data_IF_611230947578
#
_entry.id   IF_611230947578
#
_cell.length_a   1.000
_cell.length_b   1.000
_cell.length_c   1.000
_cell.angle_alpha   90.00
_cell.angle_beta   90.00
_cell.angle_gamma   90.00
#
_symmetry.space_group_name_H-M   'P 1'
#
loop_
_entity.id
_entity.type
_entity.pdbx_description
1 polymer ?
#
# COMPACT_ATOMS: atom_id res chain seq x y z
N UNK A 1 30.17 -44.33 7.42
CA UNK A 1 29.49 -43.15 8.25
C UNK A 1 29.73 -41.96 7.82
N UNK A 2 28.83 -40.82 7.12
CA UNK A 2 28.64 -39.87 6.71
C UNK A 2 27.97 -39.43 5.27
N UNK A 3 26.53 -39.23 5.57
CA UNK A 3 26.11 -38.70 4.49
C UNK A 3 26.28 -37.66 3.72
N UNK A 4 25.64 -37.38 2.27
CA UNK A 4 25.95 -36.27 1.70
C UNK A 4 25.04 -35.31 1.84
N UNK A 5 25.44 -33.73 1.88
CA UNK A 5 24.42 -32.77 2.57
C UNK A 5 23.59 -31.95 1.46
N UNK A 6 22.48 -31.79 1.68
CA UNK A 6 21.29 -31.11 1.11
C UNK A 6 22.07 -29.64 0.61
N UNK A 7 21.68 -29.23 -0.88
CA UNK A 7 21.72 -28.11 -1.01
C UNK A 7 20.62 -27.00 -0.76
N UNK A 8 21.28 -25.68 -0.38
CA UNK A 8 20.26 -24.61 0.30
C UNK A 8 19.66 -24.17 -1.31
N UNK A 9 18.15 -24.25 -1.48
CA UNK A 9 17.73 -23.59 -2.55
C UNK A 9 17.15 -22.12 -2.02
N UNK A 10 18.28 -20.56 -2.18
CA UNK A 10 17.07 -19.59 -2.14
C UNK A 10 15.91 -19.65 -2.91
N UNK A 11 14.76 -19.30 -2.05
CA UNK A 11 13.52 -18.73 -2.30
C UNK A 11 13.63 -17.73 -2.96
N UNK A 12 13.56 -17.44 -4.26
CA UNK A 12 12.50 -16.29 -5.25
C UNK A 12 11.28 -15.60 -4.74
N UNK A 13 11.40 -15.09 -3.74
CA UNK A 13 9.77 -14.31 -3.41
C UNK A 13 9.23 -13.11 -4.84
N UNK A 14 8.33 -14.02 -5.47
CA UNK A 14 7.43 -13.23 -6.16
C UNK A 14 6.52 -12.14 -5.98
N UNK A 15 6.91 -11.00 -5.49
CA UNK A 15 5.77 -9.98 -4.85
C UNK A 15 4.62 -9.40 -6.00
N UNK A 16 3.36 -9.53 -5.01
CA UNK A 16 2.47 -9.04 -6.10
C UNK A 16 2.40 -7.68 -6.90
N UNK A 17 2.27 -7.73 -8.11
CA UNK A 17 2.43 -7.09 -9.10
C UNK A 17 0.76 -5.64 -8.86
N UNK A 18 1.18 -5.20 -7.26
CA UNK A 18 1.17 -3.28 -7.47
C UNK A 18 2.01 -3.03 -8.15
N UNK A 19 1.47 -1.59 -8.76
CA UNK A 19 2.24 -1.05 -10.11
C UNK A 19 3.33 -0.69 -9.30
N UNK A 20 4.70 -1.78 -9.81
CA UNK A 20 6.07 -1.55 -9.51
C UNK A 20 6.93 -0.35 -9.06
N UNK A 21 7.07 0.18 -8.04
CA UNK A 21 8.34 1.37 -8.49
C UNK A 21 9.14 1.34 -9.38
N UNK A 22 9.08 2.29 -10.33
CA UNK A 22 9.69 2.21 -11.33
C UNK A 22 11.17 1.85 -11.09
N UNK A 23 11.56 1.29 -11.03
CA UNK A 23 13.30 0.80 -11.28
C UNK A 23 13.68 1.20 -12.65
N UNK A 24 13.81 2.91 -12.07
CA UNK A 24 14.59 3.24 -13.63
C UNK A 24 16.07 2.30 -13.78
N UNK A 25 16.44 1.20 -14.58
CA UNK A 25 17.48 0.69 -15.08
C UNK A 25 17.99 1.06 -16.64
N UNK A 26 18.85 2.04 -16.78
CA UNK A 26 20.00 2.15 -17.60
C UNK A 26 20.79 1.02 -18.20
N UNK A 27 20.44 0.28 -19.15
CA UNK A 27 21.36 -0.81 -20.06
C UNK A 27 20.48 -1.17 -21.52
N UNK A 28 21.43 -0.67 -22.24
CA UNK A 28 21.60 -0.80 -23.77
C UNK A 28 20.92 -2.12 -24.06
N UNK A 29 20.84 -2.21 -25.48
CA UNK A 29 19.63 -3.20 -25.73
C UNK A 29 20.38 -4.76 -26.37
N UNK A 30 19.78 -5.65 -25.55
CA UNK A 30 19.54 -7.02 -26.68
C UNK A 30 17.85 -7.09 -27.02
N UNK A 31 18.24 -8.14 -28.13
CA UNK A 31 17.17 -8.50 -29.36
C UNK A 31 16.10 -8.96 -28.06
N UNK A 32 14.77 -8.50 -28.85
CA UNK A 32 13.51 -9.25 -28.63
C UNK A 32 13.06 -10.46 -29.30
N UNK A 33 12.60 -11.98 -29.35
CA UNK A 33 12.30 -12.61 -29.94
C UNK A 33 10.55 -11.97 -30.08
N UNK A 34 9.67 -12.10 -31.02
CA UNK A 34 8.22 -11.70 -31.34
C UNK A 34 7.58 -12.87 -31.33
N UNK A 35 6.13 -12.05 -30.10
CA UNK A 35 5.34 -13.06 -28.97
C UNK A 35 4.20 -12.70 -30.07
N UNK A 36 3.16 -13.93 -30.28
CA UNK A 36 2.03 -13.82 -30.83
C UNK A 36 0.84 -12.94 -30.03
N UNK A 37 -0.44 -13.28 -30.67
CA UNK A 37 -1.42 -12.47 -30.51
C UNK A 37 -2.18 -12.81 -28.69
N UNK A 38 -1.96 -11.76 -28.03
CA UNK A 38 -2.98 -12.16 -26.78
C UNK A 38 -4.39 -11.84 -26.94
N UNK A 39 -4.60 -13.01 -25.89
CA UNK A 39 -6.23 -13.04 -26.60
C UNK A 39 -7.07 -12.35 -25.11
N UNK A 40 -8.07 -11.53 -25.94
CA UNK A 40 -9.04 -11.02 -24.60
C UNK A 40 -9.81 -11.49 -22.86
N UNK A 41 -9.65 -11.05 -22.30
CA UNK A 41 -10.02 -11.74 -20.83
C UNK A 41 -11.87 -11.66 -21.14
N UNK A 42 -11.90 -12.81 -20.87
CA UNK A 42 -13.38 -13.01 -20.78
C UNK A 42 -14.81 -12.49 -19.35
N UNK A 43 -15.51 -11.44 -19.60
CA UNK A 43 -16.48 -10.51 -18.97
C UNK A 43 -16.99 -11.57 -18.41
N UNK A 44 -17.33 -12.46 -18.60
CA UNK A 44 -18.11 -13.39 -17.22
C UNK A 44 -17.56 -13.96 -16.07
N UNK A 45 -16.09 -13.47 -15.93
CA UNK A 45 -15.71 -13.56 -14.73
C UNK A 45 -16.02 -13.02 -13.80
N UNK A 46 -15.54 -11.63 -14.26
CA UNK A 46 -16.00 -10.21 -13.94
C UNK A 46 -17.45 -10.74 -12.78
N UNK A 47 -18.84 -11.09 -13.86
CA UNK A 47 -19.74 -10.76 -12.93
C UNK A 47 -20.33 -11.69 -12.05
N UNK A 48 -19.45 -12.57 -11.98
CA UNK A 48 -19.58 -13.76 -10.71
C UNK A 48 -18.79 -13.31 -9.38
N UNK A 49 -17.17 -12.29 -9.78
CA UNK A 49 -17.14 -12.00 -8.48
C UNK A 49 -17.52 -10.69 -7.91
N UNK A 50 -18.47 -9.98 -8.82
CA UNK A 50 -19.43 -8.74 -7.94
C UNK A 50 -20.59 -9.57 -7.92
N UNK A 51 -21.16 -10.52 -7.66
CA UNK A 51 -22.10 -11.42 -6.88
C UNK A 51 -21.67 -11.99 -5.52
N UNK A 52 -20.20 -12.08 -5.27
CA UNK A 52 -19.95 -12.43 -3.79
C UNK A 52 -19.79 -11.43 -3.30
N UNK A 53 -19.37 -10.22 -4.03
CA UNK A 53 -18.66 -9.08 -3.18
C UNK A 53 -20.10 -8.10 -2.77
N UNK A 54 -21.16 -8.01 -3.03
CA UNK A 54 -22.57 -7.30 -3.00
C UNK A 54 -22.91 -7.97 -1.39
N UNK A 55 -22.61 -9.17 -1.35
CA UNK A 55 -23.03 -9.85 0.16
C UNK A 55 -21.59 -9.64 1.03
N UNK A 56 -20.79 -8.57 0.79
CA UNK A 56 -19.56 -8.60 1.99
C UNK A 56 -19.86 -7.26 2.13
N UNK A 57 -20.45 -6.43 1.58
CA UNK A 57 -20.85 -4.99 1.70
C UNK A 57 -21.73 -4.46 2.72
N UNK A 58 -22.67 -5.66 3.40
CA UNK A 58 -23.71 -5.16 4.34
C UNK A 58 -23.60 -5.66 5.82
N UNK A 59 -22.08 -5.66 5.94
CA UNK A 59 -21.85 -5.60 7.37
C UNK A 59 -20.70 -5.23 8.02
N UNK A 60 -20.35 -3.80 7.59
CA UNK A 60 -19.41 -2.88 8.44
C UNK A 60 -20.07 -2.10 9.46
N UNK A 61 -19.49 -1.90 10.58
CA UNK A 61 -19.93 -0.50 11.08
C UNK A 61 -18.76 0.39 11.00
N UNK A 62 -19.22 1.28 10.83
CA UNK A 62 -18.91 3.14 10.35
C UNK A 62 -17.78 2.89 10.96
N UNK A 63 -16.37 2.97 10.55
CA UNK A 63 -15.77 4.16 10.23
C UNK A 63 -16.07 4.79 9.52
N UNK A 64 -16.47 5.70 9.89
CA UNK A 64 -17.46 7.09 8.88
C UNK A 64 -16.68 7.06 7.79
N UNK A 65 -16.82 7.08 7.01
CA UNK A 65 -16.69 7.60 5.69
C UNK A 65 -15.86 9.01 5.73
N UNK A 66 -14.12 9.09 5.30
CA UNK A 66 -13.45 10.58 5.84
C UNK A 66 -14.14 11.29 4.89
N UNK A 67 -14.43 12.95 5.16
CA UNK A 67 -14.65 13.72 4.12
C UNK A 67 -13.59 13.73 2.76
N UNK A 68 -13.80 13.59 1.97
CA UNK A 68 -12.72 13.81 1.20
C UNK A 68 -11.75 15.26 1.27
N UNK A 69 -12.90 15.92 1.34
CA UNK A 69 -12.18 17.38 1.91
C UNK A 69 -10.90 17.16 3.26
N UNK A 70 -11.00 16.51 4.21
CA UNK A 70 -10.02 16.30 4.89
C UNK A 70 -8.97 15.68 4.48
N UNK A 71 -9.46 14.42 3.78
CA UNK A 71 -8.30 13.48 2.93
C UNK A 71 -7.24 14.61 2.21
N UNK A 72 -8.03 15.15 1.87
CA UNK A 72 -7.20 16.34 0.76
C UNK A 72 -6.36 17.61 1.37
N UNK A 73 -6.36 17.69 2.65
CA UNK A 73 -6.16 18.71 4.02
C UNK A 73 -5.05 17.86 4.18
N UNK A 74 -5.61 16.63 4.59
CA UNK A 74 -3.88 15.69 5.29
C UNK A 74 -2.89 15.66 4.26
N UNK A 75 -3.45 15.00 3.26
CA UNK A 75 -2.43 14.67 1.47
C UNK A 75 -1.43 16.03 1.79
N UNK A 76 -2.00 17.47 1.77
CA UNK A 76 -1.48 18.88 2.01
C UNK A 76 -0.11 19.02 2.73
N UNK A 77 -0.84 18.61 3.96
CA UNK A 77 -0.36 18.21 5.43
C UNK A 77 0.90 17.47 5.59
N UNK A 78 0.56 15.89 4.84
CA UNK A 78 1.59 14.93 5.10
C UNK A 78 2.71 15.65 3.95
N UNK A 79 2.30 15.96 2.69
CA UNK A 79 3.17 16.20 1.72
C UNK A 79 4.25 17.58 1.97
N UNK A 80 3.61 18.20 2.46
CA UNK A 80 4.66 19.35 3.19
C UNK A 80 5.72 19.23 4.06
N UNK A 81 5.26 17.83 4.97
CA UNK A 81 6.45 17.55 5.68
C UNK A 81 7.17 16.33 5.13
N UNK A 82 6.27 15.60 4.35
CA UNK A 82 7.31 14.54 3.34
C UNK A 82 8.48 15.54 3.18
N UNK A 83 8.26 16.64 2.20
CA UNK A 83 9.25 17.95 1.69
C UNK A 83 10.07 18.51 2.45
N UNK A 84 9.49 18.71 3.54
CA UNK A 84 10.32 19.17 4.74
C UNK A 84 11.53 18.10 5.29
N UNK A 85 11.22 17.34 5.36
CA UNK A 85 12.16 16.18 5.62
C UNK A 85 13.05 15.55 4.51
N UNK A 86 12.31 15.22 3.42
CA UNK A 86 13.74 15.18 2.69
C UNK A 86 14.60 16.38 2.22
N UNK A 87 14.38 17.63 2.14
CA UNK A 87 14.93 18.48 2.34
C UNK A 87 16.36 18.61 3.17
N UNK A 88 15.68 17.76 4.34
CA UNK A 88 16.71 17.86 5.52
C UNK A 88 17.58 16.78 5.69
N UNK A 89 16.88 15.59 5.16
CA UNK A 89 18.05 14.47 4.46
C UNK A 89 19.51 14.95 3.50
N UNK A 90 20.74 14.67 3.30
CA UNK A 90 21.13 14.64 2.39
C UNK A 90 20.55 13.58 1.02
N UNK A 91 20.34 14.50 -0.09
CA UNK A 91 20.40 13.81 -1.60
C UNK A 91 20.18 12.33 -1.56
N UNK A 92 21.51 12.05 -1.22
CA UNK A 92 22.03 10.34 -1.43
C UNK A 92 22.54 9.74 -0.20
N UNK A 93 21.11 10.41 0.80
CA UNK A 93 20.86 9.61 1.82
C UNK A 93 19.82 8.26 1.97
N UNK A 94 20.14 7.28 2.38
CA UNK A 94 19.79 5.99 2.36
C UNK A 94 18.35 5.92 2.65
N UNK A 95 17.20 5.42 2.70
CA UNK A 95 15.99 5.44 3.44
C UNK A 95 15.73 3.77 4.34
N UNK A 96 15.81 4.07 5.45
CA UNK A 96 16.06 2.77 6.17
C UNK A 96 14.92 1.68 5.79
N UNK A 97 13.77 1.96 5.36
CA UNK A 97 12.58 0.66 4.91
C UNK A 97 13.00 -0.05 3.46
N UNK A 98 13.67 0.81 2.89
CA UNK A 98 13.86 0.90 1.27
C UNK A 98 15.56 0.81 0.76
N UNK A 99 16.56 0.30 1.52
CA UNK A 99 17.63 0.57 1.19
C UNK A 99 18.83 1.08 -0.07
N UNK A 100 17.83 0.32 -0.98
CA UNK A 100 17.86 0.68 -2.44
C UNK A 100 17.75 2.18 -2.61
N UNK A 101 17.04 2.82 -2.28
CA UNK A 101 16.72 4.57 -2.68
C UNK A 101 17.46 4.97 -1.87
N UNK A 102 17.46 6.10 -2.15
CA UNK A 102 18.18 7.56 -1.83
C UNK A 102 16.52 8.47 -1.58
N UNK A 103 17.27 9.35 -0.40
CA UNK A 103 15.99 10.40 -0.39
C UNK A 103 15.77 11.39 -1.55
N UNK A 104 16.51 11.47 -3.06
CA UNK A 104 16.24 11.83 -4.27
C UNK A 104 15.06 10.75 -5.02
N UNK A 105 15.71 9.43 -4.94
CA UNK A 105 14.74 8.66 -5.03
C UNK A 105 13.33 8.60 -4.84
N UNK A 106 12.68 8.67 -3.54
CA UNK A 106 11.72 9.10 -2.77
C UNK A 106 11.01 9.67 -3.22
N UNK A 107 11.34 10.92 -3.27
CA UNK A 107 10.78 12.28 -3.66
C UNK A 107 10.24 12.08 -4.86
N UNK A 108 11.26 11.17 -6.22
CA UNK A 108 10.99 10.74 -7.61
C UNK A 108 9.64 9.44 -7.40
N UNK A 109 10.19 8.69 -7.04
CA UNK A 109 8.73 7.87 -6.47
C UNK A 109 7.53 8.26 -6.24
N UNK A 110 7.35 9.03 -5.30
CA UNK A 110 6.39 9.71 -5.00
C UNK A 110 5.77 10.63 -6.19
N UNK A 111 6.65 11.69 -6.80
CA UNK A 111 6.27 12.40 -8.13
C UNK A 111 5.61 11.27 -8.82
N UNK A 112 6.28 10.35 -9.54
CA UNK A 112 5.82 9.14 -10.33
C UNK A 112 4.35 8.79 -9.91
N UNK A 113 4.11 8.44 -9.35
CA UNK A 113 3.12 7.84 -8.57
C UNK A 113 1.75 8.95 -8.37
N UNK A 114 2.37 10.53 -7.98
CA UNK A 114 0.84 11.01 -8.08
C UNK A 114 0.84 11.47 -10.01
N UNK A 115 1.63 11.17 -10.78
CA UNK A 115 2.08 11.66 -12.36
C UNK A 115 0.65 10.48 -12.63
N UNK A 116 1.07 8.87 -12.08
CA UNK A 116 0.64 8.30 -12.42
C UNK A 116 -1.23 8.23 -12.22
N UNK A 117 -1.79 8.45 -11.14
CA UNK A 117 -2.77 9.00 -11.00
C UNK A 117 -3.21 10.34 -11.57
N UNK A 118 -2.56 11.30 -11.97
CA UNK A 118 -3.22 11.99 -12.93
C UNK A 118 -3.56 11.06 -14.37
N UNK A 119 -2.84 10.69 -14.88
CA UNK A 119 -2.83 9.71 -15.70
C UNK A 119 -4.51 8.95 -15.53
N UNK A 120 -4.71 7.88 -14.46
CA UNK A 120 -5.50 7.07 -14.34
C UNK A 120 -6.94 7.85 -14.58
N UNK A 121 -7.09 8.91 -14.11
CA UNK A 121 -8.07 10.16 -14.17
C UNK A 121 -8.07 10.94 -15.24
N UNK A 122 -6.92 11.04 -15.90
CA UNK A 122 -7.36 11.68 -17.05
C UNK A 122 -8.04 10.52 -18.98
N UNK A 123 -7.23 9.13 -18.82
CA UNK A 123 -7.79 8.11 -20.11
C UNK A 123 -8.69 6.77 -19.46
N UNK A 124 -9.16 7.42 -18.24
CA UNK A 124 -10.18 6.67 -17.78
C UNK A 124 -9.15 4.63 -17.97
N UNK A 125 -8.27 4.76 -17.92
CA UNK A 125 -7.73 3.24 -17.88
C UNK A 125 -6.36 3.01 -16.98
N UNK A 126 -5.68 2.00 -17.14
CA UNK A 126 -4.14 2.13 -16.37
C UNK A 126 -3.39 2.72 -17.10
N UNK A 127 -2.51 3.52 -17.02
CA UNK A 127 -1.30 4.48 -18.04
C UNK A 127 -0.40 3.54 -18.30
N UNK A 128 0.25 3.71 -19.67
CA UNK A 128 1.47 3.27 -19.71
C UNK A 128 2.58 3.57 -19.69
N UNK A 129 4.19 2.96 -19.89
CA UNK A 129 5.11 4.06 -19.59
C UNK A 129 5.07 5.23 -20.33
N UNK A 130 4.20 5.20 -21.68
CA UNK A 130 4.79 6.24 -22.54
C UNK A 130 3.60 7.34 -22.20
N UNK A 131 2.67 6.83 -21.46
CA UNK A 131 1.73 8.31 -21.13
C UNK A 131 1.80 9.08 -20.08
N UNK A 132 3.23 9.04 -19.06
CA UNK A 132 3.85 9.12 -18.32
C UNK A 132 5.18 10.47 -18.42
N UNK A 133 4.37 11.55 -17.77
CA UNK A 133 5.14 12.88 -18.14
C UNK A 133 6.89 12.88 -17.78
N UNK A 134 7.64 13.38 -18.55
CA UNK A 134 8.83 13.63 -18.08
C UNK A 134 8.30 15.03 -17.95
N UNK A 135 8.97 15.04 -15.87
CA UNK A 135 9.29 16.14 -15.67
C UNK A 135 10.51 16.85 -15.36
N UNK A 136 10.85 17.87 -15.45
CA UNK A 136 12.22 18.49 -15.53
C UNK A 136 12.58 19.23 -13.99
N UNK A 137 13.25 19.52 -13.77
CA UNK A 137 14.15 20.58 -13.06
C UNK A 137 14.75 18.95 -11.99
N UNK A 138 15.48 20.00 -10.20
CA UNK A 138 15.11 19.35 -9.32
C UNK A 138 14.19 17.96 -8.68
N UNK A 139 14.28 17.21 -8.03
CA UNK A 139 13.49 16.28 -7.36
C UNK A 139 12.29 16.90 -6.74
N UNK A 140 12.93 18.00 -5.95
CA UNK A 140 11.73 18.32 -5.31
C UNK A 140 10.87 19.49 -5.42
N UNK A 141 11.21 20.06 -7.29
CA UNK A 141 10.51 20.52 -7.54
C UNK A 141 9.73 19.93 -8.71
N UNK A 142 10.32 18.75 -9.08
CA UNK A 142 9.07 17.78 -9.41
C UNK A 142 8.27 17.61 -9.31
N UNK A 143 8.28 16.99 -7.90
CA UNK A 143 7.41 17.05 -6.62
C UNK A 143 6.93 17.74 -6.03
N UNK A 144 6.80 19.11 -6.12
CA UNK A 144 5.99 20.55 -6.12
C UNK A 144 4.70 20.68 -7.04
N UNK A 145 5.21 20.47 -8.32
CA UNK A 145 4.64 20.27 -9.35
C UNK A 145 3.74 19.07 -9.72
N UNK A 146 3.98 18.31 -9.46
CA UNK A 146 3.00 16.63 -9.32
C UNK A 146 1.99 16.96 -8.18
N UNK A 147 2.20 17.55 -7.07
CA UNK A 147 1.63 17.62 -6.11
C UNK A 147 0.38 18.69 -6.34
N UNK A 148 0.86 19.69 -6.87
CA UNK A 148 -0.25 20.65 -7.33
C UNK A 148 -0.83 20.67 -8.58
N UNK A 149 -0.44 19.59 -9.37
CA UNK A 149 -1.57 19.15 -10.60
C UNK A 149 -2.37 18.02 -10.11
N UNK A 150 -1.94 17.10 -9.14
CA UNK A 150 -2.27 16.24 -8.43
C UNK A 150 -3.90 16.76 -7.63
N UNK A 151 -3.62 17.61 -6.84
CA UNK A 151 -4.48 18.27 -5.86
C UNK A 151 -5.86 19.46 -7.31
N UNK A 152 -4.68 19.80 -8.22
CA UNK A 152 -5.83 20.76 -9.46
C UNK A 152 -6.82 19.39 -9.91
N UNK A 153 -6.17 18.55 -10.22
CA UNK A 153 -7.30 17.07 -10.84
C UNK A 153 -8.59 17.16 -10.02
N UNK A 154 -8.53 16.98 -8.64
CA UNK A 154 -8.91 16.12 -7.75
C UNK A 154 -9.93 17.46 -7.27
N UNK A 155 -9.80 18.45 -7.32
CA UNK A 155 -10.31 19.89 -7.14
C UNK A 155 -11.47 19.73 -8.66
N UNK A 156 -10.83 19.63 -9.65
CA UNK A 156 -11.93 19.52 -11.27
C UNK A 156 -13.07 18.66 -11.12
N UNK A 157 -12.60 18.02 -10.74
CA UNK A 157 -13.96 16.18 -10.82
C UNK A 157 -14.32 16.56 -9.90
N UNK A 158 -14.27 16.17 -8.60
CA UNK A 158 -14.65 15.56 -7.92
C UNK A 158 -14.20 14.26 -7.11
N UNK A 159 -14.86 14.02 -5.90
CA UNK A 159 -14.54 12.64 -5.40
C UNK A 159 -15.36 11.75 -6.34
N UNK A 160 -16.69 11.62 -6.47
CA UNK A 160 -17.70 10.98 -7.18
C UNK A 160 -17.50 10.50 -8.59
N UNK A 161 -16.28 11.65 -8.98
CA UNK A 161 -16.62 11.69 -10.16
C UNK A 161 -15.62 9.97 -10.82
N UNK A 162 -15.96 9.29 -12.03
CA UNK A 162 -15.39 8.05 -12.38
C UNK A 162 -13.39 7.70 -12.73
N UNK A 163 -13.25 7.48 -12.15
CA UNK A 163 -11.82 7.23 -12.13
C UNK A 163 -11.08 5.55 -12.61
N UNK A 164 -10.61 5.23 -13.63
CA UNK A 164 -9.49 4.00 -13.43
C UNK A 164 -8.77 3.64 -11.80
N UNK A 165 -9.38 2.87 -11.51
CA UNK A 165 -8.28 2.45 -10.01
C UNK A 165 -7.90 0.93 -10.13
N UNK A 166 -7.48 0.44 -9.76
CA UNK A 166 -6.73 -1.22 -9.97
C UNK A 166 -7.71 -2.02 -8.44
N UNK A 167 -8.18 -1.02 -7.81
CA UNK A 167 -9.35 -1.47 -6.97
C UNK A 167 -10.72 -1.54 -7.38
N UNK A 168 -11.13 -2.50 -7.77
CA UNK A 168 -12.02 -2.95 -8.95
C UNK A 168 -13.39 -2.77 -8.29
N UNK A 169 -13.96 -3.14 -6.62
CA UNK A 169 -15.06 -2.27 -5.98
C UNK A 169 -15.44 -0.86 -6.04
N UNK A 170 -13.91 -0.08 -6.21
CA UNK A 170 -14.10 1.45 -6.17
C UNK A 170 -13.38 2.29 -7.39
N UNK A 171 -14.31 2.78 -8.59
CA UNK A 171 -13.95 3.24 -9.11
C UNK A 171 -13.70 4.49 -9.78
N UNK A 172 -13.57 5.68 -8.78
CA UNK A 172 -13.70 6.58 -8.51
C UNK A 172 -12.71 7.46 -8.39
N UNK A 173 -12.67 8.98 -8.43
CA UNK A 173 -11.54 9.81 -7.73
C UNK A 173 -11.27 9.78 -6.29
N UNK A 174 -12.60 9.71 -5.63
CA UNK A 174 -12.23 9.84 -3.95
C UNK A 174 -11.50 8.83 -3.52
N UNK A 175 -11.21 7.50 -4.21
CA UNK A 175 -10.33 6.43 -4.39
C UNK A 175 -8.91 6.81 -4.02
N UNK A 176 -8.56 7.85 -5.10
CA UNK A 176 -6.99 8.45 -4.99
C UNK A 176 -6.85 9.48 -4.61
N UNK A 177 -8.17 10.11 -3.66
CA UNK A 177 -8.06 11.07 -2.45
C UNK A 177 -7.37 10.67 -1.29
N UNK A 178 -7.73 9.28 -0.86
CA UNK A 178 -7.41 8.71 0.03
C UNK A 178 -6.03 8.04 -0.35
N UNK A 179 -6.42 6.83 -1.25
CA UNK A 179 -4.73 6.29 -1.40
C UNK A 179 -3.42 7.21 -1.19
N UNK A 180 -3.86 8.63 -1.84
CA UNK A 180 -2.53 9.55 -2.19
C UNK A 180 -2.48 10.37 -0.53
N UNK A 181 -3.23 10.37 -0.09
CA UNK A 181 -3.27 10.78 1.40
C UNK A 181 -2.32 9.76 2.27
N UNK A 182 -2.91 8.88 1.83
CA UNK A 182 -2.27 7.52 3.25
C UNK A 182 -0.49 6.95 2.28
N UNK A 183 -0.55 6.65 1.05
CA UNK A 183 0.74 6.75 0.14
C UNK A 183 1.64 7.91 1.23
N UNK A 184 1.42 9.03 0.95
CA UNK A 184 2.07 10.59 1.54
C UNK A 184 1.95 10.49 3.11
N UNK A 185 1.40 9.69 3.94
CA UNK A 185 1.70 9.94 5.12
C UNK A 185 2.50 8.44 5.46
N UNK A 186 2.98 7.83 4.58
CA UNK A 186 3.99 6.68 4.82
C UNK A 186 5.40 7.14 4.50
N UNK A 187 5.45 7.82 3.39
CA UNK A 187 6.39 8.17 2.71
C UNK A 187 7.23 9.23 3.48
N UNK A 188 6.48 10.23 3.81
CA UNK A 188 6.64 10.95 5.10
C UNK A 188 7.78 10.28 6.17
N UNK A 189 7.06 8.86 6.31
CA UNK A 189 8.07 8.33 7.26
C UNK A 189 9.09 8.00 6.43
N UNK A 190 9.45 7.80 5.85
CA UNK A 190 10.56 7.12 4.61
C UNK A 190 11.61 8.35 4.75
N UNK A 191 10.67 9.17 4.58
CA UNK A 191 11.79 11.01 4.26
C UNK A 191 12.10 10.82 5.54
N UNK A 192 11.58 11.07 7.07
CA UNK A 192 12.06 11.27 8.02
C UNK A 192 13.18 10.60 8.86
N UNK A 193 12.74 8.91 8.24
CA UNK A 193 14.07 7.98 8.82
C UNK A 193 15.45 8.13 7.58
N UNK A 194 15.08 8.99 6.61
CA UNK A 194 15.93 9.25 5.70
C UNK A 194 17.01 10.41 6.16
N UNK A 195 16.45 11.36 6.74
CA UNK A 195 16.74 12.58 7.66
C UNK A 195 17.50 11.93 9.25
N UNK A 196 16.96 10.69 9.43
CA UNK A 196 17.57 10.52 10.39
C UNK A 196 17.02 10.91 12.20
N UNK A 197 15.58 11.11 11.65
CA UNK A 197 14.53 11.66 12.62
C UNK A 197 13.48 10.64 13.11
N UNK A 198 13.05 10.95 14.20
CA UNK A 198 12.33 9.69 14.59
C UNK A 198 10.99 9.89 13.79
N UNK A 199 9.96 9.40 13.42
CA UNK A 199 8.97 9.35 13.01
C UNK A 199 7.33 9.81 13.29
N UNK A 200 7.38 11.24 12.66
CA UNK A 200 6.23 12.04 13.56
C UNK A 200 4.75 11.54 13.57
N UNK A 201 4.07 11.95 14.47
CA UNK A 201 2.59 11.21 14.86
C UNK A 201 1.60 12.07 13.49
N UNK A 202 1.59 10.65 12.94
CA UNK A 202 0.66 11.12 11.80
C UNK A 202 -1.14 10.98 12.37
N UNK A 203 -1.98 12.16 12.04
CA UNK A 203 -3.47 12.37 12.66
C UNK A 203 -3.72 11.43 13.18
N UNK A 204 -4.52 10.83 14.60
CA UNK A 204 -5.55 9.78 14.47
C UNK A 204 -6.49 9.22 13.49
N UNK A 205 -7.16 10.20 12.87
CA UNK A 205 -8.16 10.07 12.06
C UNK A 205 -7.88 9.55 10.53
N UNK A 206 -6.60 9.87 10.43
CA UNK A 206 -5.91 9.73 9.02
C UNK A 206 -5.20 8.14 9.37
N UNK A 207 -4.74 8.06 10.30
CA UNK A 207 -4.19 6.65 10.70
C UNK A 207 -5.05 5.42 10.75
N UNK A 208 -6.52 5.65 11.64
CA UNK A 208 -7.56 4.82 11.02
C UNK A 208 -8.00 4.56 9.95
N UNK A 209 -8.21 5.22 9.25
CA UNK A 209 -8.35 5.22 7.62
C UNK A 209 -7.23 4.32 7.09
N UNK A 210 -6.00 5.03 7.34
CA UNK A 210 -5.46 4.06 6.88
C UNK A 210 -4.79 2.70 7.31
N UNK A 211 -5.34 2.59 8.47
CA UNK A 211 -5.51 1.36 9.20
C UNK A 211 -6.89 0.33 8.37
N UNK A 212 -7.45 0.59 8.15
CA UNK A 212 -8.74 0.41 7.20
C UNK A 212 -8.55 -0.06 5.82
N UNK A 213 -7.65 0.99 5.08
CA UNK A 213 -7.23 0.73 4.00
C UNK A 213 -6.28 -0.27 3.92
N UNK A 214 -5.29 -0.51 4.37
CA UNK A 214 -4.39 -1.62 4.41
C UNK A 214 -5.13 -2.96 5.00
N UNK A 215 -6.06 -3.26 5.83
CA UNK A 215 -6.80 -4.31 5.76
C UNK A 215 -7.65 -5.07 5.17
N UNK A 216 -8.03 -3.85 4.33
CA UNK A 216 -9.46 -4.22 3.78
C UNK A 216 -8.84 -4.11 1.90
N UNK A 217 -8.18 -3.15 1.52
CA UNK A 217 -8.09 -3.07 0.33
C UNK A 217 -6.61 -3.81 0.02
N UNK A 218 -5.60 -3.72 0.74
CA UNK A 218 -4.36 -3.87 0.46
C UNK A 218 -4.27 -5.74 0.56
N UNK A 219 -4.76 -6.36 2.28
CA UNK A 219 -4.56 -7.21 2.82
C UNK A 219 -6.18 -8.23 1.91
N UNK A 220 -7.53 -7.85 2.32
CA UNK A 220 -8.50 -8.76 1.64
C UNK A 220 -8.74 -8.90 0.43
N UNK A 221 -8.60 -7.77 -0.20
CA UNK A 221 -8.59 -7.49 -1.85
C UNK A 221 -7.79 -7.82 -2.22
N UNK A 222 -6.67 -7.69 -1.89
CA UNK A 222 -5.30 -7.94 -2.39
C UNK A 222 -5.25 -9.77 -3.04
N UNK A 223 -5.59 -10.15 -1.31
CA UNK A 223 -5.13 -11.63 -1.49
C UNK A 223 -6.54 -12.50 -2.48
N UNK A 224 -7.26 -11.84 -2.57
CA UNK A 224 -8.38 -12.70 -3.58
C UNK A 224 -7.87 -11.98 -5.18
N UNK A 225 -7.44 -10.95 -5.23
CA UNK A 225 -7.55 -10.13 -6.90
C UNK A 225 -6.13 -10.67 -7.03
N UNK A 226 -5.34 -11.13 -6.41
CA UNK A 226 -3.88 -11.47 -6.40
C UNK A 226 -3.36 -12.84 -6.17
N UNK A 227 -4.46 -13.59 -5.50
CA UNK A 227 -4.32 -14.75 -5.25
C UNK A 227 -3.34 -15.82 -5.71
N UNK A 228 -2.80 -15.65 -6.92
CA UNK A 228 -1.82 -16.68 -7.67
C UNK A 228 -0.16 -16.59 -7.09
N UNK A 229 -0.16 -15.53 -6.78
CA UNK A 229 1.14 -14.73 -5.81
C UNK A 229 1.33 -15.10 -4.55
N UNK A 230 0.44 -14.60 -3.71
CA UNK A 230 0.21 -15.01 -2.43
C UNK A 230 -0.15 -16.88 -1.87
N UNK A 231 -0.81 -17.68 -2.78
CA UNK A 231 -1.10 -18.42 -2.55
C UNK A 231 -0.25 -19.06 -1.29
N UNK A 232 1.03 -19.56 -1.86
CA UNK A 232 1.60 -20.19 -0.70
C UNK A 232 2.20 -19.54 0.61
N UNK A 233 2.10 -18.39 0.64
CA UNK A 233 2.03 -17.51 2.16
C UNK A 233 0.67 -17.99 2.65
N UNK A 234 -0.20 -17.45 2.11
CA UNK A 234 -1.79 -17.67 2.73
C UNK A 234 -1.60 -19.24 3.08
N UNK A 235 -1.55 -19.99 2.31
CA UNK A 235 -1.00 -21.80 2.89
C UNK A 235 -0.17 -21.88 3.90
N UNK A 236 0.26 -21.09 3.90
CA UNK A 236 1.66 -21.63 5.25
C UNK A 236 1.13 -20.71 6.77
N UNK A 237 0.19 -19.96 6.20
CA UNK A 237 0.06 -18.66 7.46
C UNK A 237 -1.24 -19.09 7.85
N UNK A 238 -2.35 -20.25 7.51
CA UNK A 238 -3.60 -20.95 7.22
C UNK A 238 -4.13 -20.94 9.24
N UNK A 239 -5.43 -20.52 8.95
CA UNK A 239 -5.50 -20.35 10.88
C UNK A 239 -5.47 -19.51 11.37
N UNK A 240 -4.12 -18.44 10.86
CA UNK A 240 -3.62 -17.37 11.52
C UNK A 240 -5.17 -16.13 11.55
N UNK A 241 -5.12 -15.92 12.81
CA UNK A 241 -6.02 -15.09 13.47
C UNK A 241 -5.33 -14.11 14.45
N UNK A 242 -5.11 -12.55 13.78
CA UNK A 242 -4.83 -11.39 14.58
C UNK A 242 -5.70 -10.42 14.90
N UNK A 243 -5.30 -9.81 16.06
CA UNK A 243 -6.59 -8.43 16.06
C UNK A 243 -5.70 -7.20 15.96
N UNK A 244 -6.17 -6.15 15.52
CA UNK A 244 -5.40 -4.65 15.47
C UNK A 244 -6.19 -4.28 16.33
N UNK A 245 -5.96 -3.56 17.97
CA UNK A 245 -6.91 -2.47 18.51
C UNK A 245 -6.08 -1.44 18.78
N UNK A 246 -6.80 -0.29 18.40
CA UNK A 246 -6.57 1.21 18.54
C UNK A 246 -7.00 2.38 19.38
N UNK A 247 -8.11 1.39 20.34
CA UNK A 247 -9.01 1.75 21.31
C UNK A 247 -10.56 1.94 20.74
N UNK A 248 -10.26 2.62 19.99
CA UNK A 248 -11.79 3.53 19.55
C UNK A 248 -12.28 2.45 18.13
N UNK A 249 -11.50 2.23 17.40
CA UNK A 249 -11.48 0.95 16.23
C UNK A 249 -10.61 -0.44 16.52
N UNK A 250 -11.05 -1.18 16.21
CA UNK A 250 -10.44 -2.65 16.24
C UNK A 250 -10.75 -3.21 14.88
N UNK A 251 -9.92 -4.09 14.65
CA UNK A 251 -10.10 -5.07 13.02
C UNK A 251 -9.06 -6.36 13.28
N UNK A 252 -10.21 -7.87 13.06
CA UNK A 252 -9.51 -8.92 12.88
C UNK A 252 -9.05 -9.37 11.71
N UNK A 253 -7.95 -9.42 11.68
CA UNK A 253 -7.50 -10.36 10.35
C UNK A 253 -7.49 -11.83 10.50
N UNK A 254 -8.04 -12.21 9.37
CA UNK A 254 -8.31 -14.31 9.54
C UNK A 254 -7.46 -14.27 8.38
N UNK A 255 -6.62 -15.62 8.13
CA UNK A 255 -6.15 -15.77 6.99
C UNK A 255 -6.56 -17.19 7.12
N UNK A 256 -7.06 -17.72 5.60
CA UNK A 256 -7.32 -19.54 5.11
C UNK A 256 -6.14 -19.12 4.11
N UNK A 257 -6.58 -21.00 3.22
CA UNK A 257 -5.41 -20.75 1.95
C UNK A 257 -6.43 -20.05 0.90
N UNK A 258 -7.68 -19.89 0.84
CA UNK A 258 -8.47 -19.07 -0.29
C UNK A 258 -8.16 -17.47 -0.18
N UNK A 259 -7.38 -17.27 1.07
CA UNK A 259 -8.07 -15.49 1.09
C UNK A 259 -7.60 -14.79 2.31
N UNK A 260 -7.24 -13.72 2.78
CA UNK A 260 -7.70 -13.15 3.67
C UNK A 260 -9.06 -12.21 4.08
N UNK A 261 -9.71 -12.34 5.38
CA UNK A 261 -10.95 -11.78 5.98
C UNK A 261 -10.72 -10.71 7.04
N UNK A 262 -11.55 -10.06 6.87
CA UNK A 262 -11.43 -9.18 7.74
C UNK A 262 -12.94 -9.08 8.60
N UNK A 263 -13.04 -8.50 10.06
CA UNK A 263 -13.94 -8.29 10.67
C UNK A 263 -13.52 -6.61 11.39
N UNK A 264 -14.56 -6.25 11.44
CA UNK A 264 -14.55 -4.98 12.80
C UNK A 264 -14.71 -5.87 13.97
N UNK A 265 -13.55 -4.82 14.98
CA UNK A 265 -13.81 -5.35 16.30
C UNK A 265 -12.65 -6.33 16.21
N UNK A 266 -12.26 -6.71 17.99
CA UNK A 266 -11.39 -8.01 18.61
C UNK A 266 -12.66 -9.48 18.65
N UNK A 267 -11.90 -10.05 17.68
CA UNK A 267 -12.73 -11.64 17.86
C UNK A 267 -12.55 -12.03 19.00
N UNK A 268 -13.16 -13.24 19.59
CA UNK A 268 -13.11 -13.49 20.74
C UNK A 268 -11.84 -14.79 20.96
N UNK A 269 -12.05 -15.52 19.43
CA UNK A 269 -10.59 -16.32 19.40
C UNK A 269 -9.70 -15.97 18.57
N UNK A 270 -9.31 -14.67 18.28
CA UNK A 270 -8.04 -14.12 17.95
C UNK A 270 -6.88 -14.55 18.67
N UNK A 271 -5.90 -15.42 18.29
CA UNK A 271 -4.62 -15.91 18.91
C UNK A 271 -3.49 -14.52 19.36
N UNK A 272 -3.66 -13.38 19.04
CA UNK A 272 -3.17 -12.44 19.73
C UNK A 272 -4.10 -10.98 19.18
N UNK A 273 -3.52 -10.14 19.79
CA UNK A 273 -4.08 -8.61 19.84
C UNK A 273 -3.02 -7.84 19.75
N UNK A 274 -2.85 -6.70 18.63
CA UNK A 274 -1.82 -5.96 18.58
C UNK A 274 -2.49 -5.14 19.02
N UNK A 275 -1.82 -4.26 19.84
CA UNK A 275 -2.25 -2.62 20.73
C UNK A 275 -1.37 -1.46 20.39
N UNK A 276 -1.71 -0.25 19.89
CA UNK A 276 -0.99 0.69 19.99
C UNK A 276 -1.87 2.32 19.72
N UNK A 277 -1.37 3.08 19.71
CA UNK A 277 -2.28 4.39 19.20
C UNK A 277 -2.47 3.86 17.39
N UNK A 278 -2.98 4.66 17.14
CA UNK A 278 -3.40 4.79 15.53
C UNK A 278 -2.53 5.05 14.51
N UNK A 279 -1.51 5.93 14.91
CA UNK A 279 -0.20 6.36 13.99
C UNK A 279 0.63 5.04 14.50
N UNK A 280 0.61 4.40 15.47
CA UNK A 280 1.75 3.11 15.92
C UNK A 280 1.78 2.37 15.05
N UNK A 281 0.31 1.84 15.01
CA UNK A 281 -0.62 0.53 14.55
C UNK A 281 -0.05 0.72 13.15
N UNK A 282 -0.69 2.05 12.59
CA UNK A 282 -0.22 2.39 11.03
C UNK A 282 1.35 2.12 10.52
N UNK A 283 2.11 2.25 11.28
CA UNK A 283 3.83 2.61 11.11
C UNK A 283 3.92 1.24 11.36
N UNK A 284 3.59 0.51 11.56
CA UNK A 284 3.71 -1.00 11.88
C UNK A 284 3.02 -1.78 10.93
N UNK A 285 1.74 -1.86 10.76
CA UNK A 285 1.36 -2.33 9.49
C UNK A 285 2.31 -2.12 7.92
N UNK A 286 2.55 -0.90 7.99
CA UNK A 286 3.20 -0.46 6.69
C UNK A 286 5.02 -1.02 7.05
N UNK A 287 5.21 -1.41 8.11
CA UNK A 287 6.23 -2.62 8.50
C UNK A 287 7.88 -1.16 8.40
N UNK A 288 7.14 0.35 8.72
CA UNK A 288 8.22 1.36 9.26
C UNK A 288 8.65 0.76 10.70
N UNK A 289 8.02 0.09 11.48
CA UNK A 289 8.69 0.02 12.64
C UNK A 289 8.96 -1.95 13.06
N UNK A 290 9.64 -2.61 13.56
CA UNK A 290 9.64 -3.58 13.96
C UNK A 290 9.02 -4.59 14.72
N UNK A 291 8.54 -5.97 14.41
CA UNK A 291 7.46 -6.47 14.88
C UNK A 291 7.20 -6.39 16.50
N UNK A 292 8.15 -6.44 16.79
CA UNK A 292 8.27 -6.01 18.60
C UNK A 292 7.55 -4.73 18.77
N UNK A 293 7.31 -3.61 18.10
CA UNK A 293 7.40 -2.53 18.26
C UNK A 293 6.13 -2.18 19.26
N UNK A 294 4.99 -2.86 18.83
CA UNK A 294 3.55 -2.67 19.60
C UNK A 294 3.27 -3.68 20.96
N UNK A 295 2.70 -3.04 21.71
CA UNK A 295 2.54 -4.39 22.51
C UNK A 295 1.09 -5.23 22.02
N UNK A 296 1.26 -6.76 22.81
CA UNK A 296 1.06 -7.88 22.01
C UNK A 296 0.62 -8.35 23.26
N UNK A 297 -1.09 -8.92 23.75
CA UNK A 297 -2.12 -9.97 24.44
C UNK A 297 -1.78 -11.50 23.66
N UNK A 298 -1.95 -12.36 23.88
CA UNK A 298 -1.88 -13.29 23.28
C UNK A 298 -0.24 -14.13 22.72
N UNK A 299 -0.48 -14.44 21.45
CA UNK A 299 0.67 -15.08 21.04
C UNK A 299 1.75 -14.39 20.05
N UNK A 300 2.93 -14.44 20.42
CA UNK A 300 3.31 -12.91 19.80
C UNK A 300 3.90 -13.23 18.71
N UNK A 301 4.01 -14.98 18.40
CA UNK A 301 4.85 -15.28 17.39
C UNK A 301 3.52 -15.46 15.94
N UNK A 302 2.21 -15.28 16.50
CA UNK A 302 1.21 -15.07 15.32
C UNK A 302 1.10 -13.32 15.19
N UNK A 303 1.34 -12.18 16.12
CA UNK A 303 1.93 -11.12 15.58
C UNK A 303 2.66 -11.19 14.67
N UNK A 304 3.57 -11.18 15.31
CA UNK A 304 5.26 -11.30 14.23
C UNK A 304 4.58 -12.08 12.95
N UNK A 305 3.77 -13.23 12.35
CA UNK A 305 3.31 -13.79 11.01
C UNK A 305 2.64 -12.73 10.70
N UNK A 306 1.63 -12.33 11.33
CA UNK A 306 0.95 -11.42 10.77
C UNK A 306 1.62 -9.96 9.84
N UNK A 307 2.57 -9.58 10.96
CA UNK A 307 3.59 -8.52 10.30
C UNK A 307 4.68 -9.13 9.34
N UNK A 308 5.12 -10.26 9.11
CA UNK A 308 5.76 -10.76 7.81
C UNK A 308 4.64 -10.94 6.68
N UNK A 309 3.51 -11.37 6.69
CA UNK A 309 2.93 -11.40 5.76
C UNK A 309 2.14 -10.17 4.65
N UNK A 310 2.28 -9.24 5.61
CA UNK A 310 2.30 -8.12 5.05
C UNK A 310 3.16 -7.29 4.34
N UNK A 311 4.36 -8.12 4.16
CA UNK A 311 5.33 -7.80 3.08
C UNK A 311 5.32 -8.25 1.74
N UNK A 312 4.46 -9.19 1.49
CA UNK A 312 3.96 -9.42 0.18
C UNK A 312 3.00 -8.55 -0.66
N UNK A 313 2.53 -7.59 0.44
CA UNK A 313 1.26 -6.53 -0.25
C UNK A 313 1.76 -5.08 -0.07
N UNK A 314 2.89 -5.16 0.55
CA UNK A 314 3.40 -3.00 0.93
C UNK A 314 4.41 -3.11 -0.30
N UNK A 315 5.23 -3.81 -0.94
CA UNK A 315 5.95 -3.54 -1.51
C UNK A 315 6.27 -2.55 -2.53
#
# INVERSE_FOLDING_TARGET
>A
MRPPGRASTARSSRSIPMPRPWTGSSASPAETPRGGPIERPDLRAAAHLRGRLDRMSEVRGTIADMDHSLLQSHLVTEAAALRAAALRAEPDAKVPSCPEWTATDLLDHVTEVYDHKIQCMRLLREPADEDMPVREGAAVARFDAALAELLAEFDARGPETLSFTWYGPDQSVGFWIRRMAQETAVHRADAELAAGEPIGTVDPALARDGIDEMVTVMLEWGSIAFHEYVAETLTANSDLVVAIDTGECSWTVRISPERVAVEDGVADDAQATVSGSPSEALMWLWRRTGPDALAVQGDRSSAAALHDLISEFTQ
#
